data_IF_599099311131
#
_entry.id   IF_599099311131
#
_cell.length_a   1.000
_cell.length_b   1.000
_cell.length_c   1.000
_cell.angle_alpha   90.00
_cell.angle_beta   90.00
_cell.angle_gamma   90.00
#
_symmetry.space_group_name_H-M   'P 1'
#
loop_
_entity.id
_entity.type
_entity.pdbx_description
1 polymer ?
#
# COMPACT_ATOMS: atom_id res chain seq x y z
N UNK A 1 16.98 1.27 25.89
CA UNK A 1 17.28 3.06 25.84
C UNK A 1 17.67 3.76 24.57
N UNK A 2 18.13 2.56 23.34
CA UNK A 2 18.18 3.19 22.18
C UNK A 2 17.02 3.08 21.65
N UNK A 3 15.84 2.62 21.34
CA UNK A 3 14.50 2.53 21.30
C UNK A 3 13.88 3.38 21.73
N UNK A 4 13.94 4.06 22.61
CA UNK A 4 13.44 5.36 23.35
C UNK A 4 13.54 6.16 22.21
N UNK A 5 14.91 6.30 22.52
CA UNK A 5 15.54 7.09 21.23
C UNK A 5 15.41 7.28 20.15
N UNK A 6 14.92 6.27 19.76
CA UNK A 6 14.43 5.65 18.13
C UNK A 6 12.85 6.62 17.74
N UNK A 7 12.23 6.08 18.54
CA UNK A 7 11.03 6.73 18.68
C UNK A 7 10.98 8.36 18.99
N UNK A 8 11.76 8.72 19.94
CA UNK A 8 12.02 9.81 19.80
C UNK A 8 12.23 10.60 18.67
N UNK A 9 13.13 10.21 18.21
CA UNK A 9 13.42 11.10 16.68
C UNK A 9 12.66 10.46 15.53
N UNK A 10 12.05 9.47 15.45
CA UNK A 10 11.06 9.29 14.33
C UNK A 10 9.85 10.36 14.50
N UNK A 11 9.32 10.22 15.93
CA UNK A 11 8.54 11.05 16.21
C UNK A 11 8.38 12.73 15.82
N UNK A 12 10.05 12.97 15.88
CA UNK A 12 10.97 14.36 15.92
C UNK A 12 10.40 14.35 14.15
N UNK A 13 11.11 13.48 13.08
CA UNK A 13 10.74 13.57 11.56
C UNK A 13 9.36 13.77 11.49
N UNK A 14 8.60 13.08 12.01
CA UNK A 14 6.93 13.49 11.45
C UNK A 14 6.40 15.02 11.89
N UNK A 15 7.31 15.25 12.90
CA UNK A 15 6.63 16.67 13.11
C UNK A 15 7.60 18.10 12.12
N UNK A 16 8.61 17.74 12.04
CA UNK A 16 9.18 18.27 11.11
C UNK A 16 8.64 19.04 9.44
N UNK A 17 9.00 19.68 8.66
CA UNK A 17 8.42 20.25 7.76
C UNK A 17 8.94 19.31 6.59
N UNK A 18 8.55 18.36 5.65
CA UNK A 18 8.86 17.39 5.07
C UNK A 18 9.75 17.98 3.89
N UNK A 19 9.77 19.51 2.93
CA UNK A 19 10.59 20.19 2.58
C UNK A 19 11.65 19.77 2.57
N UNK A 20 12.27 19.83 3.86
CA UNK A 20 13.55 19.97 4.74
C UNK A 20 14.26 18.44 5.11
N UNK A 21 13.50 17.29 4.72
CA UNK A 21 13.51 16.44 4.79
C UNK A 21 15.24 16.01 4.79
N UNK A 22 15.76 16.36 3.48
CA UNK A 22 17.68 15.96 3.70
C UNK A 22 18.43 16.87 4.57
N UNK A 23 18.07 18.44 5.10
CA UNK A 23 18.81 18.77 6.14
C UNK A 23 18.11 18.16 7.29
N UNK A 24 17.15 17.90 7.62
CA UNK A 24 16.42 17.17 9.00
C UNK A 24 17.42 15.94 9.25
N UNK A 25 17.65 15.46 8.48
CA UNK A 25 17.74 13.97 8.47
C UNK A 25 19.48 14.25 8.53
N UNK A 26 20.01 15.08 7.65
CA UNK A 26 21.24 15.40 8.32
C UNK A 26 21.64 15.73 9.50
N UNK A 27 20.87 16.99 9.93
CA UNK A 27 20.98 17.36 11.17
C UNK A 27 20.47 16.13 12.36
N UNK A 28 19.54 14.94 11.84
CA UNK A 28 19.66 14.25 13.15
C UNK A 28 20.63 13.22 13.06
N UNK A 29 21.27 12.82 12.11
CA UNK A 29 22.39 11.98 11.87
C UNK A 29 23.37 12.81 12.39
N UNK A 30 23.96 13.78 12.38
CA UNK A 30 24.99 14.51 13.13
C UNK A 30 24.59 14.47 14.78
N UNK A 31 23.42 14.46 15.15
CA UNK A 31 23.32 14.57 16.54
C UNK A 31 22.95 13.12 17.26
N UNK A 32 22.92 12.13 16.81
CA UNK A 32 22.75 10.73 16.81
C UNK A 32 23.22 9.76 16.26
N UNK A 33 24.63 9.59 15.69
CA UNK A 33 25.29 8.81 14.57
C UNK A 33 25.47 7.55 15.26
N UNK A 34 24.67 6.82 16.72
CA UNK A 34 24.65 5.84 16.86
C UNK A 34 23.00 5.45 16.27
N UNK A 35 22.00 6.04 15.90
CA UNK A 35 20.79 5.85 15.78
C UNK A 35 20.79 5.21 13.98
N UNK A 36 21.83 6.12 13.50
CA UNK A 36 21.79 6.29 12.02
C UNK A 36 21.23 5.30 11.21
N UNK A 37 21.86 3.95 11.54
CA UNK A 37 21.11 2.63 10.91
C UNK A 37 19.71 2.26 11.14
N UNK A 38 19.57 2.40 12.38
CA UNK A 38 17.44 1.95 12.88
C UNK A 38 17.11 3.30 12.17
N UNK A 39 17.13 4.62 12.08
CA UNK A 39 16.41 5.46 11.73
C UNK A 39 16.42 5.72 9.78
N UNK A 40 17.42 4.80 9.04
CA UNK A 40 17.09 4.90 7.84
C UNK A 40 16.74 3.46 7.56
N UNK A 41 16.72 2.42 7.94
CA UNK A 41 15.83 1.73 8.34
C UNK A 41 14.43 1.70 8.35
N UNK A 42 14.15 2.16 8.82
CA UNK A 42 12.35 2.74 8.75
C UNK A 42 11.95 3.47 8.25
N UNK A 43 10.50 3.38 7.65
CA UNK A 43 10.59 3.90 5.95
C UNK A 43 9.07 4.24 6.39
N UNK A 44 8.24 5.52 6.84
CA UNK A 44 6.81 5.75 6.81
C UNK A 44 6.28 6.45 5.79
N UNK A 45 5.51 6.35 4.64
CA UNK A 45 4.89 6.82 3.78
C UNK A 45 3.37 6.75 3.96
N UNK A 46 2.92 8.26 3.50
CA UNK A 46 1.35 8.55 3.43
C UNK A 46 0.93 8.52 2.09
N UNK A 47 0.53 8.24 1.47
CA UNK A 47 -0.18 9.10 -0.17
C UNK A 47 -1.65 9.59 -0.24
N UNK A 48 -1.70 10.70 -0.29
CA UNK A 48 -3.38 10.87 -0.55
C UNK A 48 -3.61 11.15 -1.91
N UNK A 49 -4.67 10.71 -2.17
CA UNK A 49 -5.50 10.16 -3.46
C UNK A 49 -6.50 11.10 -3.27
N UNK A 50 -7.00 11.94 -4.44
CA UNK A 50 -8.33 12.51 -4.73
C UNK A 50 -8.11 12.08 -6.56
N UNK A 51 -9.42 11.56 -7.28
CA UNK A 51 -9.79 11.69 -8.15
C UNK A 51 -11.01 12.08 -8.04
N UNK A 52 -11.46 12.83 -9.39
CA UNK A 52 -13.00 13.14 -9.84
C UNK A 52 -13.16 12.73 -11.19
N UNK A 53 -13.59 11.74 -11.58
CA UNK A 53 -14.18 11.46 -12.85
C UNK A 53 -15.59 12.24 -13.42
N UNK A 54 -16.19 12.87 -14.31
CA UNK A 54 -17.25 13.43 -15.05
C UNK A 54 -17.31 12.75 -16.16
N UNK A 55 -18.13 11.60 -16.50
CA UNK A 55 -18.30 11.06 -17.53
C UNK A 55 -19.92 10.81 -17.81
N UNK A 56 -20.53 11.19 -19.25
CA UNK A 56 -21.64 10.86 -19.55
C UNK A 56 -22.13 9.46 -18.97
N UNK A 57 -21.67 8.64 -18.92
CA UNK A 57 -22.10 7.38 -18.99
C UNK A 57 -21.98 6.80 -17.62
N UNK A 58 -21.53 7.37 -16.70
CA UNK A 58 -21.05 7.04 -15.33
C UNK A 58 -21.75 8.17 -14.87
N UNK A 59 -22.01 9.27 -14.84
CA UNK A 59 -22.37 10.45 -13.68
C UNK A 59 -20.85 11.13 -13.11
N UNK A 60 -21.27 11.64 -12.35
CA UNK A 60 -19.96 12.30 -11.76
C UNK A 60 -19.44 11.28 -10.09
N UNK A 61 -18.13 10.72 -10.60
CA UNK A 61 -17.48 9.60 -9.47
C UNK A 61 -16.07 10.46 -8.77
N UNK A 62 -16.16 10.82 -7.43
CA UNK A 62 -15.10 11.05 -6.84
C UNK A 62 -14.87 10.09 -5.69
N UNK A 63 -13.71 9.40 -6.25
CA UNK A 63 -12.95 8.64 -5.21
C UNK A 63 -11.70 10.12 -4.54
N UNK A 64 -11.84 9.56 -3.27
CA UNK A 64 -11.09 10.21 -2.42
C UNK A 64 -10.28 9.31 -1.02
N UNK A 65 -8.97 9.50 -0.85
CA UNK A 65 -8.88 8.82 0.60
C UNK A 65 -7.25 8.86 0.72
N UNK A 66 -6.84 8.16 1.38
CA UNK A 66 -5.03 7.73 2.08
C UNK A 66 -5.05 6.71 2.73
N UNK A 67 -3.39 6.31 2.24
CA UNK A 67 -2.83 5.38 2.44
C UNK A 67 -1.10 5.56 3.14
N UNK A 68 -1.37 5.14 4.40
CA UNK A 68 -0.15 5.11 5.37
C UNK A 68 0.73 3.50 5.02
N UNK A 69 1.42 3.49 4.99
CA UNK A 69 2.22 2.69 4.95
C UNK A 69 3.61 2.26 5.78
N UNK A 70 4.00 1.26 6.36
CA UNK A 70 5.40 1.22 7.14
C UNK A 70 6.20 0.43 6.17
N UNK A 71 7.40 0.51 6.27
CA UNK A 71 8.53 -0.50 5.57
C UNK A 71 9.32 -0.43 6.80
N UNK A 72 10.32 -1.32 7.39
CA UNK A 72 11.59 -1.34 8.12
C UNK A 72 12.78 -2.70 7.32
N UNK A 73 13.32 -2.28 6.86
CA UNK A 73 14.45 -2.92 5.98
C UNK A 73 15.90 -2.38 6.49
N UNK A 74 16.81 -3.43 7.07
CA UNK A 74 17.73 -3.22 7.06
C UNK A 74 18.76 -3.44 5.62
N UNK A 75 19.38 -2.33 5.73
CA UNK A 75 20.40 -2.23 4.52
C UNK A 75 21.61 -1.99 4.89
N UNK A 76 22.87 -2.77 4.10
CA UNK A 76 23.70 -2.17 4.73
C UNK A 76 24.84 -0.99 4.13
N UNK A 77 25.26 -0.23 4.09
CA UNK A 77 26.72 1.01 3.99
C UNK A 77 27.80 0.84 3.26
N UNK A 78 27.52 1.12 1.95
CA UNK A 78 28.96 1.01 1.56
C UNK A 78 29.26 2.01 0.65
N UNK A 79 30.77 2.32 0.01
CA UNK A 79 30.90 3.45 -0.41
C UNK A 79 30.13 3.67 -1.95
N UNK A 80 29.93 2.12 -2.41
CA UNK A 80 29.34 2.40 -3.95
C UNK A 80 27.76 2.02 -3.51
N UNK A 81 27.23 1.94 -2.44
CA UNK A 81 25.28 2.13 -1.96
C UNK A 81 25.80 3.16 -1.18
N UNK A 82 25.84 4.56 -1.28
CA UNK A 82 25.34 5.53 -0.08
C UNK A 82 24.30 5.45 0.06
N UNK A 83 23.38 5.78 1.13
CA UNK A 83 22.51 5.94 2.71
C UNK A 83 21.14 6.35 1.55
N UNK A 84 21.79 7.65 0.64
CA UNK A 84 20.35 7.83 -0.46
C UNK A 84 20.26 7.14 -1.40
N UNK A 85 20.79 5.95 -1.92
CA UNK A 85 20.52 5.19 -3.07
C UNK A 85 19.74 3.96 -2.37
N UNK A 86 19.89 3.96 -1.00
CA UNK A 86 19.61 3.09 -0.49
C UNK A 86 17.73 2.96 0.22
N UNK A 87 17.91 4.63 0.45
CA UNK A 87 16.74 5.19 0.48
C UNK A 87 15.69 5.45 -0.47
N UNK A 88 16.42 5.33 -1.57
CA UNK A 88 15.62 5.51 -3.41
C UNK A 88 14.97 4.61 -3.68
N UNK A 89 16.03 2.88 -3.37
CA UNK A 89 15.22 1.97 -3.28
C UNK A 89 14.07 1.63 -2.96
N UNK A 90 14.15 1.91 -0.64
CA UNK A 90 13.16 1.82 -0.45
C UNK A 90 11.62 2.54 -0.55
N UNK A 91 12.19 3.83 -0.74
CA UNK A 91 11.06 4.71 -1.56
C UNK A 91 10.78 4.14 -2.80
N UNK A 92 10.97 3.73 -3.76
CA UNK A 92 10.72 2.77 -5.05
C UNK A 92 10.05 1.70 -5.01
N UNK A 93 10.28 0.26 -4.21
CA UNK A 93 9.55 -0.18 -3.29
C UNK A 93 8.35 0.20 -2.76
N UNK A 94 8.31 1.16 -1.77
CA UNK A 94 7.27 1.46 -0.86
C UNK A 94 6.22 2.12 -1.96
N UNK A 95 6.12 2.99 -2.92
CA UNK A 95 6.01 3.52 -3.94
C UNK A 95 4.83 2.53 -4.70
N UNK A 96 5.76 1.11 -5.65
CA UNK A 96 5.33 0.56 -6.19
C UNK A 96 4.11 -0.41 -5.56
N UNK A 97 4.36 -0.89 -3.96
CA UNK A 97 3.57 -1.20 -3.42
C UNK A 97 2.51 -0.40 -3.15
N UNK A 98 2.27 0.71 -2.79
CA UNK A 98 1.26 1.48 -2.93
C UNK A 98 0.71 1.35 -3.53
N UNK A 99 0.89 2.01 -4.91
CA UNK A 99 0.09 2.17 -6.04
C UNK A 99 -0.57 0.96 -6.20
N UNK A 100 -0.09 -0.24 -6.42
CA UNK A 100 -0.80 -1.60 -6.35
C UNK A 100 -1.93 -1.59 -5.16
N UNK A 101 -2.02 -1.40 -4.45
CA UNK A 101 -2.68 -1.50 -3.22
C UNK A 101 -3.86 -0.85 -3.52
N UNK A 102 -3.57 0.51 -4.06
CA UNK A 102 -4.31 1.49 -4.42
C UNK A 102 -5.40 1.43 -5.32
N UNK A 103 -4.33 0.55 -6.56
CA UNK A 103 -5.41 0.17 -7.61
C UNK A 103 -6.64 -0.76 -7.55
N UNK A 104 -6.21 -2.14 -6.82
CA UNK A 104 -6.83 -2.54 -5.58
C UNK A 104 -8.00 -2.57 -4.72
N UNK A 105 -7.72 -1.78 -4.30
CA UNK A 105 -8.88 -0.96 -3.23
C UNK A 105 -9.86 0.07 -3.98
N UNK A 106 -8.96 0.87 -4.40
CA UNK A 106 -9.87 1.75 -5.03
C UNK A 106 -10.77 1.33 -6.43
N UNK A 107 -10.12 0.90 -7.64
CA UNK A 107 -11.21 0.35 -8.42
C UNK A 107 -11.44 -1.05 -8.70
N UNK A 108 -10.82 -2.11 -7.83
CA UNK A 108 -11.29 -3.25 -7.31
C UNK A 108 -12.49 -2.95 -6.14
N UNK A 109 -12.35 -2.76 -4.71
CA UNK A 109 -13.38 -3.30 -3.73
C UNK A 109 -14.15 -2.42 -4.21
N UNK A 110 -14.26 -1.18 -4.45
CA UNK A 110 -15.16 -0.03 -4.82
C UNK A 110 -16.25 -0.58 -5.76
N UNK A 111 -15.96 -1.21 -7.13
CA UNK A 111 -17.00 -1.67 -7.78
C UNK A 111 -16.99 -3.07 -7.51
N UNK A 112 -16.34 -3.95 -6.31
CA UNK A 112 -16.94 -5.12 -6.17
C UNK A 112 -18.49 -4.52 -4.97
N UNK A 113 -18.01 -3.87 -4.36
CA UNK A 113 -19.08 -3.28 -3.58
C UNK A 113 -19.99 -3.07 -4.01
N UNK A 114 -20.51 -2.45 -5.37
CA UNK A 114 -21.35 -1.54 -6.10
C UNK A 114 -21.88 -2.67 -6.97
N UNK A 115 -20.98 -3.37 -7.04
CA UNK A 115 -22.06 -5.05 -8.18
C UNK A 115 -22.63 -5.43 -6.86
N UNK A 116 -22.21 -5.76 -5.94
CA UNK A 116 -22.81 -6.37 -4.54
C UNK A 116 -23.84 -5.28 -4.02
N UNK A 117 -24.31 -4.56 -4.52
CA UNK A 117 -25.84 -3.86 -4.18
C UNK A 117 -26.23 -3.55 -5.50
N UNK A 118 -25.65 -3.52 -6.32
CA UNK A 118 -26.84 -3.39 -7.46
C UNK A 118 -25.72 -4.20 -8.71
N UNK A 119 -26.70 -5.79 -8.60
CA UNK A 119 -26.59 -6.91 -9.40
C UNK A 119 -26.80 -7.24 -11.01
N UNK A 120 -25.75 -6.71 -11.45
CA UNK A 120 -26.16 -6.43 -13.30
C UNK A 120 -26.36 -8.30 -13.70
N UNK A 121 -26.14 -9.12 -12.97
CA UNK A 121 -26.57 -10.20 -13.27
C UNK A 121 -28.03 -10.68 -13.23
N UNK A 122 -28.66 -11.12 -14.35
CA UNK A 122 -30.10 -11.49 -14.74
C UNK A 122 -30.24 -12.97 -13.46
N UNK A 123 -31.67 -12.59 -12.73
CA UNK A 123 -31.91 -14.09 -11.93
C UNK A 123 -31.90 -15.32 -12.39
N UNK A 124 -31.87 -15.42 -13.78
CA UNK A 124 -31.65 -17.15 -14.68
C UNK A 124 -30.19 -17.32 -14.86
N UNK A 125 -29.09 -16.15 -14.68
CA UNK A 125 -27.81 -16.41 -15.04
C UNK A 125 -26.92 -16.45 -13.66
N UNK A 126 -28.10 -16.72 -12.46
CA UNK A 126 -27.73 -17.00 -10.92
C UNK A 126 -28.25 -18.00 -10.61
N UNK A 127 -29.11 -18.42 -11.33
CA UNK A 127 -30.06 -20.60 -11.21
C UNK A 127 -29.44 -20.93 -12.02
N UNK A 128 -28.67 -20.33 -13.39
CA UNK A 128 -27.72 -21.45 -14.01
C UNK A 128 -25.98 -21.75 -13.72
N UNK A 129 -25.67 -20.32 -12.93
CA UNK A 129 -24.59 -20.38 -12.00
C UNK A 129 -24.30 -21.38 -11.08
N UNK A 130 -25.49 -21.64 -10.42
CA UNK A 130 -25.68 -22.58 -9.26
C UNK A 130 -25.52 -23.88 -9.48
N UNK A 131 -26.30 -24.04 -10.78
CA UNK A 131 -26.97 -25.56 -11.49
C UNK A 131 -25.52 -25.55 -11.73
N UNK A 132 -24.67 -25.49 -12.44
CA UNK A 132 -22.92 -25.15 -12.91
C UNK A 132 -22.11 -25.88 -11.58
N UNK A 133 -22.40 -25.15 -10.99
CA UNK A 133 -21.34 -24.93 -9.74
C UNK A 133 -22.03 -26.90 -8.92
N UNK A 134 -22.80 -26.99 -8.51
CA UNK A 134 -23.94 -28.37 -8.38
C UNK A 134 -23.05 -29.54 -9.29
N UNK A 135 -22.85 -29.31 -10.55
CA UNK A 135 -22.79 -30.53 -11.52
C UNK A 135 -21.24 -30.42 -11.67
N UNK A 136 -20.44 -29.29 -11.34
CA UNK A 136 -19.22 -29.35 -11.03
C UNK A 136 -18.23 -30.38 -9.75
N UNK A 137 -19.00 -29.82 -8.85
CA UNK A 137 -18.92 -30.57 -7.61
C UNK A 137 -19.47 -32.11 -7.23
N UNK A 138 -20.27 -32.34 -8.33
CA UNK A 138 -20.68 -33.85 -8.39
C UNK A 138 -19.34 -34.39 -9.36
N UNK A 139 -19.07 -33.59 -10.49
CA UNK A 139 -18.14 -34.38 -11.26
C UNK A 139 -16.59 -34.27 -10.48
N UNK A 140 -16.12 -33.26 -9.17
CA UNK A 140 -14.49 -33.80 -8.61
C UNK A 140 -14.94 -34.99 -7.44
N UNK A 141 -16.26 -35.10 -7.08
CA UNK A 141 -16.79 -36.32 -5.88
C UNK A 141 -16.44 -37.72 -7.45
N UNK A 142 -17.06 -37.57 -7.98
CA UNK A 142 -17.10 -39.21 -9.11
C UNK A 142 -14.94 -38.57 -9.44
N UNK A 143 -14.82 -38.10 -9.48
CA UNK A 143 -13.11 -38.00 -10.21
C UNK A 143 -12.30 -38.14 -8.98
N UNK A 144 -12.83 -38.39 -7.56
CA UNK A 144 -12.01 -38.61 -5.93
C UNK A 144 -12.39 -40.00 -5.87
N UNK A 145 -13.39 -40.71 -6.69
CA UNK A 145 -13.54 -42.21 -6.23
C UNK A 145 -13.03 -43.21 -7.61
N UNK A 146 -12.55 -42.42 -8.26
CA UNK A 146 -11.31 -43.47 -8.97
C UNK A 146 -10.12 -43.52 -8.63
#
# INVERSE_FOLDING_TARGET
MSDQQLDCALDLMRRLPPQQIEKNLSDLIDLVPSLCEDLLSSLTSTVMLWLQTNKSGSGTMNLGGSLTRQMEKDETVSDCSPHIANIGRLVEDMENKIRSTLNEIYFGKTKDIVNGLRSVQTFADKSKQEALKNDLVEALKRKQQC
#
